data_IF_283268551992
#
_entry.id   IF_283268551992
#
_cell.length_a   1.000
_cell.length_b   1.000
_cell.length_c   1.000
_cell.angle_alpha   90.00
_cell.angle_beta   90.00
_cell.angle_gamma   90.00
#
_symmetry.space_group_name_H-M   'P 1'
#
loop_
_entity.id
_entity.type
_entity.pdbx_description
1 polymer ?
#
# COMPACT_ATOMS: atom_id res chain seq x y z
N UNK A 1 -25.03 8.63 7.96
CA UNK A 1 -23.98 9.28 7.22
C UNK A 1 -24.69 9.44 5.75
N UNK A 2 -24.60 10.07 4.44
CA UNK A 2 -25.05 10.03 3.34
C UNK A 2 -24.77 8.71 2.65
N UNK A 3 -25.19 8.36 1.17
CA UNK A 3 -25.66 7.67 0.34
C UNK A 3 -24.03 7.47 -0.10
N UNK A 4 -23.30 8.46 0.00
CA UNK A 4 -22.12 8.23 -0.84
C UNK A 4 -21.23 9.98 -0.62
N UNK A 5 -19.67 9.84 -0.64
CA UNK A 5 -18.84 11.31 -0.65
C UNK A 5 -18.94 11.97 -2.03
N UNK A 6 -19.06 13.50 -1.42
CA UNK A 6 -19.01 14.26 -2.71
C UNK A 6 -17.66 14.87 -2.62
N UNK A 7 -17.10 14.41 -4.07
CA UNK A 7 -15.84 15.25 -3.79
C UNK A 7 -15.81 16.33 -5.04
N UNK A 8 -15.04 17.48 -4.44
CA UNK A 8 -14.79 18.61 -5.34
C UNK A 8 -13.86 18.66 -6.22
N UNK A 9 -14.38 19.17 -7.62
CA UNK A 9 -13.76 19.11 -8.68
C UNK A 9 -12.24 19.40 -8.78
N UNK A 10 -11.41 18.50 -9.49
CA UNK A 10 -10.02 18.85 -9.28
C UNK A 10 -9.77 19.26 -10.51
N UNK A 11 -8.79 20.49 -10.86
CA UNK A 11 -8.16 20.77 -12.12
C UNK A 11 -6.99 19.70 -12.48
N UNK A 12 -6.44 18.83 -11.31
CA UNK A 12 -5.41 17.95 -11.89
C UNK A 12 -5.91 16.30 -12.29
N UNK A 13 -5.47 15.88 -12.71
CA UNK A 13 -5.73 14.45 -13.03
C UNK A 13 -5.77 13.80 -11.59
N UNK A 14 -6.34 12.51 -11.36
CA UNK A 14 -6.77 11.79 -10.79
C UNK A 14 -6.18 10.45 -11.01
N UNK A 15 -5.34 10.12 -10.01
CA UNK A 15 -5.11 8.66 -9.95
C UNK A 15 -5.50 7.84 -8.87
N UNK A 16 -6.27 6.62 -8.95
CA UNK A 16 -7.17 5.79 -8.40
C UNK A 16 -6.06 4.06 -8.50
N UNK A 17 -6.03 3.39 -7.65
CA UNK A 17 -5.88 2.21 -6.92
C UNK A 17 -6.65 1.36 -6.31
N UNK A 18 -7.07 0.15 -6.73
CA UNK A 18 -7.42 -0.57 -5.39
C UNK A 18 -6.91 -1.93 -4.99
N UNK A 19 -6.48 -2.47 -4.19
CA UNK A 19 -5.91 -3.65 -3.65
C UNK A 19 -7.18 -4.38 -2.41
N UNK A 20 -6.54 -5.41 -2.61
CA UNK A 20 -7.74 -6.69 -1.59
C UNK A 20 -6.68 -7.15 -0.58
N UNK A 21 -6.99 -7.35 0.62
CA UNK A 21 -6.24 -8.39 1.23
C UNK A 21 -7.06 -9.69 1.99
N UNK A 22 -6.97 -10.41 1.70
CA UNK A 22 -7.69 -11.64 2.33
C UNK A 22 -7.35 -12.26 3.47
N UNK A 23 -7.38 -12.78 4.43
CA UNK A 23 -7.19 -13.65 6.15
C UNK A 23 -6.60 -15.03 4.97
N UNK A 24 -5.61 -15.11 5.95
CA UNK A 24 -4.69 -16.62 5.32
C UNK A 24 -3.68 -16.57 4.07
N UNK A 25 -4.38 -15.37 3.39
CA UNK A 25 -3.41 -15.00 2.09
C UNK A 25 -2.98 -13.99 2.29
N UNK A 26 -3.26 -12.77 2.65
CA UNK A 26 -2.23 -11.47 3.16
C UNK A 26 -1.77 -10.97 4.11
N UNK A 27 -2.76 -11.78 5.04
CA UNK A 27 -2.35 -11.60 6.81
C UNK A 27 -3.00 -12.78 7.24
N UNK A 28 -2.48 -13.11 8.42
CA UNK A 28 -2.98 -13.63 10.01
C UNK A 28 -3.50 -13.20 10.90
N UNK A 29 -4.85 -12.97 11.45
CA UNK A 29 -5.12 -12.71 12.34
C UNK A 29 -4.06 -13.19 14.13
N UNK A 30 -3.53 -14.09 13.79
CA UNK A 30 -2.72 -15.34 14.79
C UNK A 30 -1.19 -14.26 14.79
N UNK A 31 -0.73 -13.92 13.49
CA UNK A 31 0.46 -13.11 13.02
C UNK A 31 0.24 -11.38 13.65
N UNK A 32 -0.91 -10.48 13.65
CA UNK A 32 -1.03 -9.47 13.17
C UNK A 32 -1.87 -9.12 14.10
N UNK A 33 -1.95 -7.64 14.80
CA UNK A 33 -3.38 -7.32 15.56
C UNK A 33 -4.04 -6.79 14.56
N UNK A 34 -5.16 -6.49 14.73
CA UNK A 34 -6.33 -5.75 13.97
C UNK A 34 -5.40 -4.23 13.32
N UNK A 35 -4.88 -3.58 14.36
CA UNK A 35 -5.00 -2.40 14.00
C UNK A 35 -3.43 -2.37 12.71
N UNK A 36 -2.42 -3.84 12.78
CA UNK A 36 -1.40 -3.63 12.25
C UNK A 36 -2.24 -3.84 10.86
N UNK A 37 -2.95 -5.17 10.99
CA UNK A 37 -3.80 -5.24 9.26
C UNK A 37 -4.17 -4.15 8.48
N UNK A 38 -5.13 -3.73 9.21
CA UNK A 38 -5.63 -2.37 8.56
C UNK A 38 -4.85 -1.28 8.32
N UNK A 39 -3.50 -1.13 9.12
CA UNK A 39 -2.06 -0.26 8.62
C UNK A 39 -1.71 -0.58 7.92
N UNK A 40 -1.49 -2.00 7.12
CA UNK A 40 -0.95 -2.74 6.54
C UNK A 40 -1.64 -2.51 4.92
N UNK A 41 -2.96 -2.49 4.92
CA UNK A 41 -3.41 -2.37 3.66
C UNK A 41 -3.98 -1.10 2.96
N UNK A 42 -3.69 -0.52 4.26
CA UNK A 42 -3.76 1.09 4.25
C UNK A 42 -2.60 2.11 3.10
N UNK A 43 -1.33 1.22 3.61
CA UNK A 43 -0.08 1.65 3.13
C UNK A 43 0.42 1.38 1.63
N UNK A 44 -0.13 -0.03 1.59
CA UNK A 44 -0.49 -1.10 -0.03
C UNK A 44 -0.67 0.51 -0.93
N UNK A 45 -2.10 0.35 -1.06
CA UNK A 45 -2.84 1.63 -1.57
C UNK A 45 -2.31 2.97 -1.54
N UNK A 46 -1.91 3.53 -0.64
CA UNK A 46 -1.04 4.56 -0.36
C UNK A 46 0.16 4.55 -1.44
N UNK A 47 0.77 3.46 -1.19
CA UNK A 47 1.82 3.86 -1.92
C UNK A 47 1.59 3.05 -3.56
N UNK A 48 0.55 2.99 -4.20
CA UNK A 48 0.69 2.75 -5.36
C UNK A 48 0.05 4.52 -5.91
N UNK A 49 -0.30 5.40 -5.19
CA UNK A 49 -0.59 6.65 -5.50
C UNK A 49 0.49 7.23 -5.32
N UNK A 50 1.56 6.98 -4.64
CA UNK A 50 3.23 7.70 -4.61
C UNK A 50 3.68 7.18 -6.01
N UNK A 51 3.82 5.90 -5.86
CA UNK A 51 4.26 5.28 -7.05
C UNK A 51 3.86 6.42 -8.58
N UNK A 52 2.56 6.40 -8.96
CA UNK A 52 2.08 6.89 -10.14
C UNK A 52 2.30 8.64 -9.88
N UNK A 53 3.14 9.12 -8.66
CA UNK A 53 3.36 10.53 -8.70
C UNK A 53 2.23 10.80 -7.92
N UNK A 54 1.46 10.59 -7.57
CA UNK A 54 0.44 11.14 -6.75
C UNK A 54 0.16 11.72 -5.39
N UNK A 55 -0.88 12.59 -4.92
CA UNK A 55 -0.57 12.97 -3.36
C UNK A 55 -1.88 12.03 -3.38
N UNK A 56 -1.99 11.50 -2.57
CA UNK A 56 -3.03 10.52 -1.59
C UNK A 56 -3.89 11.72 -1.03
N UNK A 57 -5.53 11.29 -1.16
CA UNK A 57 -6.59 12.41 -0.43
C UNK A 57 -7.69 11.74 -0.04
N UNK A 58 -8.05 10.43 -0.75
CA UNK A 58 -8.83 9.92 -0.17
C UNK A 58 -9.08 8.25 -0.06
N UNK A 59 -9.90 7.67 0.67
CA UNK A 59 -9.84 6.31 1.02
C UNK A 59 -11.60 5.69 1.06
N UNK A 60 -11.42 4.47 0.15
CA UNK A 60 -12.84 4.16 0.10
C UNK A 60 -12.76 2.57 1.06
N UNK A 61 -13.35 2.02 1.54
CA UNK A 61 -12.88 0.53 2.67
C UNK A 61 -14.01 0.25 2.74
N UNK A 62 -14.01 -1.12 1.68
CA UNK A 62 -14.72 -2.10 2.20
C UNK A 62 -14.55 -3.53 2.65
N UNK A 63 -15.08 -3.87 3.86
CA UNK A 63 -14.47 -4.83 4.82
C UNK A 63 -15.92 -5.80 4.51
N UNK A 64 -15.62 -7.33 4.44
CA UNK A 64 -15.92 -8.48 4.79
C UNK A 64 -15.64 -8.71 6.58
N UNK A 65 -16.85 -9.53 6.89
CA UNK A 65 -16.23 -10.06 8.89
C UNK A 65 -17.00 -11.41 8.15
N UNK A 66 -16.54 -12.10 9.42
CA UNK A 66 -16.84 -13.37 9.30
C UNK A 66 -18.37 -13.54 10.54
N UNK A 67 -18.39 -12.50 11.25
CA UNK A 67 -19.47 -12.03 12.35
C UNK A 67 -18.75 -12.95 13.64
N UNK A 68 -17.65 -13.21 13.90
CA UNK A 68 -16.95 -13.54 15.17
C UNK A 68 -15.97 -12.82 15.93
N UNK A 69 -15.70 -11.91 14.50
CA UNK A 69 -14.94 -10.56 15.62
C UNK A 69 -15.63 -9.44 16.30
N UNK A 70 -15.09 -9.48 17.64
CA UNK A 70 -15.04 -9.01 18.18
C UNK A 70 -15.42 -7.43 17.87
N UNK A 71 -16.43 -6.35 18.60
CA UNK A 71 -16.58 -4.74 17.64
C UNK A 71 -15.12 -4.08 18.24
N UNK A 72 -14.25 -4.32 19.12
CA UNK A 72 -13.28 -3.85 19.33
C UNK A 72 -11.93 -4.17 18.58
N UNK A 73 -11.87 -5.07 17.97
CA UNK A 73 -10.82 -5.45 16.84
C UNK A 73 -11.65 -5.23 15.75
N UNK A 74 -12.94 -4.59 15.07
CA UNK A 74 -13.15 -3.93 14.25
C UNK A 74 -12.51 -2.48 13.73
N UNK A 75 -13.00 -1.89 15.28
CA UNK A 75 -12.95 -0.80 15.88
C UNK A 75 -11.08 -0.32 15.60
N UNK A 76 -10.19 -1.22 15.87
CA UNK A 76 -9.00 -1.42 16.10
C UNK A 76 -8.24 -1.33 14.64
N UNK A 77 -9.11 -2.49 14.24
CA UNK A 77 -8.80 -2.12 12.42
C UNK A 77 -8.74 -0.93 11.71
N UNK A 78 -10.29 -0.07 12.05
CA UNK A 78 -10.11 0.99 11.43
C UNK A 78 -9.67 1.85 11.78
N UNK A 79 -8.83 1.95 13.19
CA UNK A 79 -7.93 2.94 13.48
C UNK A 79 -6.50 3.09 13.07
N UNK A 80 -6.12 1.52 12.69
CA UNK A 80 -4.68 1.35 11.52
C UNK A 80 -4.67 1.95 10.31
N UNK A 81 -6.38 2.13 9.48
CA UNK A 81 -6.57 2.86 8.22
C UNK A 81 -6.53 4.21 9.01
N UNK A 82 -7.48 4.27 9.60
CA UNK A 82 -7.37 5.89 9.28
C UNK A 82 -6.10 6.55 9.86
N UNK A 83 -5.44 5.91 10.68
CA UNK A 83 -3.89 6.76 10.91
C UNK A 83 -2.73 6.50 9.79
N UNK A 84 -2.72 5.68 8.74
CA UNK A 84 -1.76 5.96 7.93
C UNK A 84 -2.42 6.96 7.02
N UNK A 85 -4.21 6.90 6.39
CA UNK A 85 -4.94 7.31 5.80
C UNK A 85 -4.21 9.04 6.45
N UNK A 86 -4.23 9.55 7.89
CA UNK A 86 -3.96 11.18 8.34
C UNK A 86 -2.39 11.27 8.06
N UNK A 87 -1.29 10.33 8.21
CA UNK A 87 -0.22 10.65 8.34
C UNK A 87 0.25 10.84 6.60
N UNK A 88 -0.67 10.80 5.59
CA UNK A 88 -0.20 11.20 4.14
C UNK A 88 -1.12 12.60 4.05
N UNK A 89 -2.24 13.11 5.05
CA UNK A 89 -3.04 14.00 4.66
C UNK A 89 -4.04 13.76 3.90
N UNK A 90 -4.90 12.17 4.03
CA UNK A 90 -5.59 11.64 3.45
C UNK A 90 -6.53 10.92 4.61
N UNK A 91 -8.49 11.16 3.70
CA UNK A 91 -8.87 10.57 4.60
C UNK A 91 -10.20 9.59 4.31
N UNK A 92 -10.45 8.12 5.37
CA UNK A 92 -11.41 7.45 4.74
C UNK A 92 -12.54 8.59 4.33
N UNK A 93 -13.02 8.21 3.62
CA UNK A 93 -14.89 9.27 3.26
C UNK A 93 -16.01 8.48 3.19
N UNK A 94 -15.73 6.77 3.20
CA UNK A 94 -16.70 6.19 2.45
C UNK A 94 -16.50 4.61 3.16
N UNK A 95 -17.70 3.70 2.78
CA UNK A 95 -17.60 2.26 2.54
C UNK A 95 -18.44 0.88 3.29
N UNK A 96 -18.39 0.22 2.75
CA UNK A 96 -19.15 -0.83 3.29
C UNK A 96 -18.70 -2.41 4.22
N UNK A 97 -19.85 -2.70 4.70
CA UNK A 97 -19.46 -3.70 5.85
C UNK A 97 -20.54 -5.08 5.83
N UNK A 98 -20.13 -6.35 4.90
CA UNK A 98 -20.59 -7.45 4.87
C UNK A 98 -20.33 -8.35 5.32
N UNK A 99 -21.25 -9.58 5.29
CA UNK A 99 -20.76 -10.95 5.97
C UNK A 99 -20.32 -11.72 4.42
N UNK A 100 -19.25 -11.95 5.57
CA UNK A 100 -18.53 -13.06 4.41
C UNK A 100 -17.76 -14.23 4.74
N UNK A 101 -17.55 -15.51 3.92
CA UNK A 101 -16.35 -16.55 5.16
C UNK A 101 -15.01 -15.97 5.48
N UNK A 102 -14.77 -15.03 4.81
CA UNK A 102 -13.13 -14.21 5.71
C UNK A 102 -13.35 -13.35 5.84
N UNK A 103 -12.30 -12.78 6.37
CA UNK A 103 -12.23 -11.49 6.70
C UNK A 103 -11.26 -11.27 5.17
N UNK A 104 -11.63 -10.29 4.58
CA UNK A 104 -11.53 -9.35 3.56
C UNK A 104 -11.78 -7.92 3.89
N UNK A 105 -10.16 -7.26 3.27
CA UNK A 105 -10.96 -5.73 3.26
C UNK A 105 -10.30 -5.34 1.56
N UNK A 106 -10.71 -4.45 0.97
CA UNK A 106 -10.60 -3.90 -0.05
C UNK A 106 -10.88 -2.38 0.48
N UNK A 107 -9.45 -1.67 -0.42
CA UNK A 107 -9.11 -0.39 0.12
C UNK A 107 -9.21 0.70 -1.47
N UNK A 108 -9.64 1.27 -1.75
CA UNK A 108 -9.67 1.95 -3.27
C UNK A 108 -8.92 3.44 -2.44
N UNK A 109 -8.16 3.56 -3.30
CA UNK A 109 -7.28 4.93 -3.32
C UNK A 109 -6.93 5.99 -4.23
N UNK A 110 -7.59 6.98 -3.50
CA UNK A 110 -7.85 8.05 -4.77
C UNK A 110 -6.70 9.29 -4.58
N UNK A 111 -5.92 9.89 -5.12
CA UNK A 111 -5.17 10.86 -5.25
C UNK A 111 -4.72 11.70 -6.48
N UNK A 112 -4.47 13.10 -6.23
CA UNK A 112 -4.17 13.72 -7.62
C UNK A 112 -2.29 13.68 -8.03
N UNK A 113 -2.09 14.19 -9.14
CA UNK A 113 -0.88 14.18 -9.79
C UNK A 113 -0.83 15.54 -10.36
N UNK A 114 0.14 16.21 -10.37
CA UNK A 114 0.53 17.61 -11.50
C UNK A 114 0.70 16.24 -13.16
N UNK A 115 1.70 15.63 -12.83
CA UNK A 115 2.08 14.54 -14.17
C UNK A 115 2.06 12.93 -13.72
N UNK A 116 1.57 12.29 -14.20
CA UNK A 116 1.75 10.85 -14.16
C UNK A 116 2.78 10.66 -13.87
N UNK A 117 3.64 9.94 -13.52
CA UNK A 117 4.48 8.84 -13.58
C UNK A 117 4.02 7.35 -13.69
N UNK A 118 4.43 6.88 -15.16
CA UNK A 118 3.97 5.37 -15.02
C UNK A 118 5.54 4.35 -15.46
N UNK A 119 5.00 3.45 -15.30
CA UNK A 119 6.40 2.47 -15.64
C UNK A 119 6.86 2.09 -16.74
N UNK A 120 5.99 2.66 -17.49
CA UNK A 120 6.57 2.75 -19.60
C UNK A 120 7.58 4.05 -19.40
N UNK A 121 7.51 4.90 -18.84
CA UNK A 121 8.92 5.98 -18.99
C UNK A 121 10.25 5.69 -18.68
N UNK A 122 10.97 4.88 -18.44
CA UNK A 122 12.56 4.23 -17.95
C UNK A 122 13.18 4.20 -19.80
N UNK A 123 14.23 5.00 -19.60
CA UNK A 123 15.21 4.90 -20.57
C UNK A 123 16.53 4.80 -20.65
N UNK A 124 17.28 4.39 -21.88
CA UNK A 124 18.75 3.98 -21.38
C UNK A 124 19.32 4.88 -20.70
N UNK A 125 20.20 4.40 -19.91
CA UNK A 125 21.09 5.59 -19.20
C UNK A 125 20.56 5.94 -17.56
N UNK A 126 19.15 5.74 -17.74
CA UNK A 126 18.48 5.96 -16.43
C UNK A 126 19.29 4.97 -15.20
N UNK A 127 19.19 5.43 -14.33
CA UNK A 127 19.59 4.86 -13.09
C UNK A 127 19.01 4.25 -12.08
N UNK A 128 18.51 2.99 -11.70
CA UNK A 128 17.59 2.41 -11.07
C UNK A 128 17.85 2.63 -9.48
N UNK A 129 16.91 3.05 -9.18
CA UNK A 129 16.85 3.64 -7.60
C UNK A 129 16.00 2.82 -6.90
N UNK A 130 16.25 2.37 -5.69
CA UNK A 130 15.74 2.22 -4.71
C UNK A 130 15.47 2.85 -3.48
N UNK A 131 14.19 2.98 -2.58
CA UNK A 131 13.75 3.26 -1.21
C UNK A 131 13.79 2.33 -0.62
N UNK A 132 13.71 2.20 0.95
CA UNK A 132 13.54 1.16 1.90
C UNK A 132 14.48 0.13 2.08
N UNK A 133 14.54 -0.73 2.27
CA UNK A 133 15.23 -2.26 2.70
C UNK A 133 14.77 -3.42 1.94
N UNK A 134 14.75 -3.72 0.35
CA UNK A 134 14.45 -4.92 -0.10
C UNK A 134 14.66 -5.86 0.40
N UNK A 135 13.65 -6.74 0.46
CA UNK A 135 13.50 -7.84 1.14
C UNK A 135 13.37 -8.08 3.00
N UNK A 136 13.15 -6.76 3.30
CA UNK A 136 13.07 -7.00 4.58
C UNK A 136 11.69 -7.61 5.33
N UNK A 137 10.39 -7.10 4.62
CA UNK A 137 9.07 -8.19 4.55
C UNK A 137 9.35 -9.45 4.23
N UNK A 138 10.53 -9.64 3.46
CA UNK A 138 10.40 -11.72 2.69
C UNK A 138 10.97 -12.23 4.39
N UNK A 139 11.91 -11.49 4.67
CA UNK A 139 12.84 -12.11 5.84
C UNK A 139 11.77 -11.88 6.81
N UNK A 140 11.23 -10.97 6.95
CA UNK A 140 10.05 -11.43 8.19
C UNK A 140 9.08 -12.37 8.59
N UNK A 141 8.51 -12.18 6.99
CA UNK A 141 7.77 -13.67 7.11
C UNK A 141 8.25 -15.00 6.81
N UNK A 142 9.01 -14.54 6.47
CA UNK A 142 10.27 -16.21 6.97
C UNK A 142 10.19 -16.52 8.29
N UNK A 143 10.84 -15.55 8.90
CA UNK A 143 10.68 -15.43 10.58
C UNK A 143 9.15 -15.92 11.33
N UNK A 144 8.20 -15.51 10.53
CA UNK A 144 6.86 -15.62 11.24
C UNK A 144 6.53 -17.20 11.07
N UNK A 145 6.73 -17.46 9.54
CA UNK A 145 6.63 -18.91 9.07
C UNK A 145 7.61 -20.06 10.33
N UNK A 146 8.78 -19.88 10.28
CA UNK A 146 9.41 -20.35 11.28
C UNK A 146 8.90 -20.56 12.80
N UNK A 147 8.55 -20.13 13.22
CA UNK A 147 7.81 -19.65 14.54
C UNK A 147 9.02 -18.85 15.26
N UNK A 148 9.77 -17.39 15.03
CA UNK A 148 10.75 -17.20 15.38
C UNK A 148 11.26 -15.57 15.32
N UNK A 149 9.58 -15.63 15.41
CA UNK A 149 9.23 -14.05 15.75
C UNK A 149 10.03 -13.05 16.80
N UNK A 150 10.70 -13.72 17.83
CA UNK A 150 11.36 -12.97 18.60
C UNK A 150 12.62 -12.93 18.49
N UNK A 151 13.41 -13.17 17.36
CA UNK A 151 14.75 -13.31 17.23
C UNK A 151 14.84 -11.86 16.46
N UNK A 152 14.15 -11.08 15.55
CA UNK A 152 14.47 -10.01 14.76
C UNK A 152 12.81 -9.36 14.57
N UNK A 153 12.87 -8.63 15.55
CA UNK A 153 11.39 -7.62 15.76
C UNK A 153 11.30 -7.16 14.81
N UNK A 154 12.56 -6.22 14.54
CA UNK A 154 12.35 -5.18 13.25
C UNK A 154 12.09 -5.40 12.22
N UNK A 155 12.28 -6.82 11.70
CA UNK A 155 12.63 -7.59 10.60
C UNK A 155 10.85 -8.43 10.36
N UNK A 156 10.69 -8.82 11.35
CA UNK A 156 8.83 -9.10 11.40
C UNK A 156 7.98 -8.12 11.45
N UNK A 157 8.40 -6.96 12.07
CA UNK A 157 7.71 -5.26 11.87
C UNK A 157 7.17 -5.04 10.30
N UNK A 158 8.89 -4.96 9.63
CA UNK A 158 8.64 -4.75 8.47
C UNK A 158 7.60 -5.12 7.42
N UNK A 159 7.08 -6.79 8.05
CA UNK A 159 6.09 -7.73 7.48
C UNK A 159 4.87 -7.34 7.64
N UNK A 160 4.63 -7.08 8.94
CA UNK A 160 3.40 -6.67 10.04
C UNK A 160 2.95 -5.39 9.27
N UNK A 161 3.79 -4.47 9.67
CA UNK A 161 3.35 -3.26 9.50
C UNK A 161 4.52 -2.28 9.03
N UNK A 162 4.68 -2.78 7.37
CA UNK A 162 5.09 -1.69 6.65
C UNK A 162 4.89 -0.05 6.49
N UNK A 163 5.66 0.72 5.79
CA UNK A 163 5.37 1.82 6.13
C UNK A 163 6.01 2.55 4.51
N UNK A 164 5.22 3.48 4.20
CA UNK A 164 5.45 4.60 3.37
C UNK A 164 6.05 5.85 3.46
N UNK A 165 7.21 5.87 2.46
CA UNK A 165 7.40 7.94 2.71
C UNK A 165 7.20 8.55 1.38
N UNK A 166 6.57 9.20 1.74
CA UNK A 166 6.22 10.20 0.40
C UNK A 166 6.98 11.45 -0.11
N UNK A 167 8.14 11.22 1.08
CA UNK A 167 8.87 12.64 1.45
C UNK A 167 10.21 12.42 -0.02
N UNK A 168 10.06 10.51 0.17
CA UNK A 168 10.97 10.36 -0.60
C UNK A 168 10.28 9.97 -2.42
N UNK A 169 9.11 9.45 -2.37
CA UNK A 169 8.46 9.67 -3.52
C UNK A 169 8.36 11.16 -4.24
N UNK A 170 8.21 11.82 -3.58
CA UNK A 170 8.22 13.22 -3.70
C UNK A 170 9.99 13.63 -4.45
N UNK A 171 10.83 13.24 -3.55
CA UNK A 171 12.11 13.36 -4.26
C UNK A 171 12.59 13.32 -5.31
N UNK A 172 11.89 11.79 -5.35
CA UNK A 172 12.37 10.95 -6.57
C UNK A 172 11.68 11.83 -8.08
N UNK A 173 10.70 12.37 -7.94
CA UNK A 173 10.00 12.64 -8.59
C UNK A 173 10.64 14.20 -9.16
N UNK A 174 11.02 14.64 -8.12
CA UNK A 174 11.72 15.96 -8.60
C UNK A 174 12.97 15.91 -9.06
N UNK A 175 13.82 14.86 -9.02
CA UNK A 175 15.16 14.33 -9.25
C UNK A 175 14.88 13.89 -10.94
N UNK A 176 13.38 14.05 -11.56
CA UNK A 176 13.66 13.70 -12.61
C UNK A 176 13.01 11.76 -12.81
N UNK A 177 12.43 11.19 -12.00
CA UNK A 177 11.72 10.22 -11.98
C UNK A 177 11.32 10.14 -13.43
N UNK A 178 11.75 8.68 -13.98
CA UNK A 178 11.36 8.84 -15.88
C UNK A 178 9.80 7.82 -15.51
N UNK A 179 10.61 6.98 -14.56
CA UNK A 179 9.72 5.53 -14.11
C UNK A 179 9.40 5.33 -13.00
N UNK A 180 8.21 4.58 -12.14
CA UNK A 180 7.95 4.27 -10.75
C UNK A 180 7.46 3.28 -10.93
N UNK A 181 7.18 2.22 -9.64
CA UNK A 181 6.05 1.30 -9.05
C UNK A 181 6.71 1.50 -7.62
N UNK A 182 5.81 1.17 -6.63
CA UNK A 182 5.46 0.41 -5.91
C UNK A 182 6.72 -0.70 -5.80
N UNK A 183 6.76 -1.48 -4.24
CA UNK A 183 7.37 -2.61 -4.56
C UNK A 183 6.60 -3.33 -3.47
N UNK A 184 6.08 -4.22 -4.22
CA UNK A 184 4.40 -5.29 -3.51
C UNK A 184 5.20 -6.74 -3.54
N UNK A 185 5.66 -7.21 -4.34
CA UNK A 185 5.88 -8.65 -4.88
C UNK A 185 7.74 -8.58 -5.29
N UNK A 186 7.92 -7.90 -4.68
CA UNK A 186 9.38 -7.66 -4.59
C UNK A 186 10.31 -7.08 -5.80
N UNK A 187 11.67 -7.21 -5.38
CA UNK A 187 12.42 -6.07 -6.27
C UNK A 187 12.31 -6.55 -7.83
N UNK A 188 13.11 -7.97 -7.79
CA UNK A 188 13.39 -8.25 -9.42
C UNK A 188 11.87 -8.31 -10.32
N UNK A 189 10.65 -9.30 -9.52
CA UNK A 189 9.49 -9.05 -10.16
C UNK A 189 9.23 -7.53 -10.87
N UNK A 190 9.43 -6.57 -10.05
CA UNK A 190 8.61 -5.32 -9.67
C UNK A 190 9.49 -4.15 -10.90
N UNK A 191 10.98 -4.60 -11.13
CA UNK A 191 11.51 -3.69 -11.96
C UNK A 191 11.51 -4.73 -13.29
N UNK A 192 10.99 -5.69 -13.54
CA UNK A 192 10.76 -6.41 -14.87
C UNK A 192 9.46 -5.58 -15.36
N UNK A 193 8.91 -5.66 -14.15
CA UNK A 193 7.79 -4.85 -14.93
C UNK A 193 8.00 -3.43 -15.75
N UNK A 194 8.64 -2.59 -14.98
CA UNK A 194 9.49 -1.40 -15.72
C UNK A 194 10.31 -1.55 -16.98
N UNK A 195 11.12 -2.43 -16.73
CA UNK A 195 11.63 -3.43 -18.10
C UNK A 195 11.02 -3.41 -19.31
N UNK A 196 9.76 -4.37 -18.78
CA UNK A 196 9.08 -4.46 -19.81
C UNK A 196 8.35 -3.85 -20.41
N UNK A 197 7.54 -2.51 -19.64
CA UNK A 197 6.56 -1.91 -20.00
C UNK A 197 7.49 -0.40 -20.81
N UNK A 198 8.82 -0.20 -20.52
CA UNK A 198 9.87 0.45 -20.61
C UNK A 198 10.00 0.04 -22.33
N UNK A 199 10.30 -0.77 -22.58
CA UNK A 199 11.16 -1.75 -23.66
C UNK A 199 12.85 -1.70 -23.55
N UNK A 200 13.13 -1.72 -21.99
CA UNK A 200 14.41 -1.51 -21.92
C UNK A 200 15.00 -2.93 -21.26
N UNK A 201 16.24 -3.28 -21.05
CA UNK A 201 16.98 -3.94 -20.18
C UNK A 201 17.68 -3.29 -19.28
N UNK A 202 17.20 -3.80 -17.69
CA UNK A 202 17.23 -3.30 -16.30
C UNK A 202 18.53 -3.99 -15.96
N UNK A 203 19.81 -3.62 -15.78
CA UNK A 203 21.08 -4.16 -14.68
C UNK A 203 21.23 -3.88 -13.46
N UNK A 204 20.97 -4.65 -12.52
CA UNK A 204 20.72 -4.74 -10.65
C UNK A 204 21.72 -5.09 -10.24
#
# INVERSE_FOLDING_TARGET
>A
GDDGAVLAPSTLPTVATMDLAVEDVHFKTDWSTAHQIGAKVAVANIADIYAMGGDPHSLLVGISLTGKEEVDWVLDLARGIAEEAKKVGAQVIGGDTVRGEKITIAITALGNTNEPIYRSGAKIGDQLVVSGLPGASAAGLALLKADKRKLFPEIVNAHLQPSVDGKKAHALISAGATAMCDLSDGLLVDVSRISDASGVAIKI
#
